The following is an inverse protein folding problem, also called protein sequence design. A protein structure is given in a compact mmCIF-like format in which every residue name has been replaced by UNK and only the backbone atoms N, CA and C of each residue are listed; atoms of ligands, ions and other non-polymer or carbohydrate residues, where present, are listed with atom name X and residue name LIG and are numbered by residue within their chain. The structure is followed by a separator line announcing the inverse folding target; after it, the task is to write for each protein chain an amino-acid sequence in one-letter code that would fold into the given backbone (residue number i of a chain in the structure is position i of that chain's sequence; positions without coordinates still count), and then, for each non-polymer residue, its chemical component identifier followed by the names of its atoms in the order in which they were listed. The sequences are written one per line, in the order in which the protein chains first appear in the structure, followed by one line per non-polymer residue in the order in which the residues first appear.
data_IF_566089469001
#
_entry.id   IF_566089469001
#
_cell.length_a   1.000
_cell.length_b   1.000
_cell.length_c   1.000
_cell.angle_alpha   90.00
_cell.angle_beta   90.00
_cell.angle_gamma   90.00
#
_symmetry.space_group_name_H-M   'P 1'
#
loop_
_entity.id
_entity.type
_entity.pdbx_description
1 polymer ?
#
# COMPACT_ATOMS: atom_id res chain seq x y z
N UNK A 1 -5.16 2.16 -19.15
CA UNK A 1 -3.95 1.20 -18.02
C UNK A 1 -4.97 1.12 -16.84
N UNK A 2 -4.78 0.20 -16.38
CA UNK A 2 -5.42 -0.38 -15.32
C UNK A 2 -5.05 0.67 -13.88
N UNK A 3 -6.27 0.52 -13.30
CA UNK A 3 -5.65 1.63 -11.89
C UNK A 3 -6.18 0.61 -10.36
N UNK A 4 -4.92 0.69 -9.80
CA UNK A 4 -5.98 -0.07 -8.39
C UNK A 4 -6.32 0.32 -6.75
N UNK A 5 -6.81 0.23 -6.35
CA UNK A 5 -7.24 0.84 -5.09
C UNK A 5 -6.44 0.16 -3.87
N UNK A 6 -5.72 0.95 -3.42
CA UNK A 6 -5.14 0.18 -2.35
C UNK A 6 -5.78 0.50 -0.80
N UNK A 7 -5.94 -0.13 -0.09
CA UNK A 7 -6.31 0.24 1.23
C UNK A 7 -5.51 -0.13 2.28
N UNK A 8 -4.81 0.37 3.28
CA UNK A 8 -3.92 0.32 4.75
C UNK A 8 -5.04 -0.44 5.43
N UNK A 9 -5.64 -2.02 5.70
CA UNK A 9 -6.10 -2.83 6.41
C UNK A 9 -5.50 -3.41 8.06
N UNK A 10 -4.28 -3.24 8.18
CA UNK A 10 -3.27 -3.41 9.37
C UNK A 10 -2.22 -1.98 9.72
N UNK A 11 -2.81 -1.64 10.93
CA UNK A 11 -1.58 -0.64 11.56
C UNK A 11 -0.15 -0.86 10.98
N UNK A 12 0.88 0.62 10.60
CA UNK A 12 2.03 0.84 10.33
C UNK A 12 2.90 0.53 11.71
N UNK A 13 2.38 0.42 13.19
CA UNK A 13 2.93 0.21 14.41
C UNK A 13 3.36 -1.13 14.27
N UNK A 14 5.09 -1.61 14.60
CA UNK A 14 5.85 -2.39 14.74
C UNK A 14 6.35 -2.96 13.21
N UNK A 15 6.05 -2.36 12.54
CA UNK A 15 6.23 -2.69 10.68
C UNK A 15 7.90 -2.39 10.67
N UNK A 16 8.81 -2.93 10.22
CA UNK A 16 10.45 -2.77 9.87
C UNK A 16 10.19 -1.15 9.07
N UNK A 17 11.20 -0.61 9.17
CA UNK A 17 11.14 1.41 8.64
C UNK A 17 10.98 1.52 7.42
N UNK A 18 11.67 -0.02 6.29
CA UNK A 18 11.34 -0.11 4.93
C UNK A 18 10.18 -0.44 4.70
N UNK A 19 9.43 -0.74 5.22
CA UNK A 19 7.82 -0.96 4.60
C UNK A 19 6.72 0.29 5.05
N UNK A 20 7.10 0.55 6.09
CA UNK A 20 6.85 2.10 6.62
C UNK A 20 7.07 3.09 5.26
N UNK A 21 7.89 2.75 5.00
CA UNK A 21 8.00 4.26 3.86
C UNK A 21 7.92 3.86 2.55
N UNK A 22 7.31 2.43 2.11
CA UNK A 22 6.66 1.76 1.19
C UNK A 22 5.56 2.09 1.44
N UNK A 23 4.80 2.02 2.29
CA UNK A 23 3.66 3.02 3.19
C UNK A 23 3.40 3.96 2.81
N UNK A 24 4.51 5.35 2.88
CA UNK A 24 4.32 6.62 2.50
C UNK A 24 4.35 6.57 1.30
N UNK A 25 5.35 6.25 0.45
CA UNK A 25 5.48 6.47 -1.13
C UNK A 25 4.34 5.83 -1.04
N UNK A 26 3.44 5.11 -1.22
CA UNK A 26 1.93 4.73 -1.52
C UNK A 26 0.78 5.96 -0.81
N UNK A 27 1.04 6.86 -0.36
CA UNK A 27 0.20 7.48 0.48
C UNK A 27 -0.46 7.15 1.47
N UNK A 28 -0.44 5.90 1.86
CA UNK A 28 -1.10 5.17 3.02
C UNK A 28 -0.54 5.36 4.64
N UNK A 29 -0.91 7.04 4.69
CA UNK A 29 -0.45 7.19 6.54
C UNK A 29 -1.59 7.03 7.33
N UNK A 30 -2.57 6.73 6.88
CA UNK A 30 -4.05 6.28 8.25
C UNK A 30 -4.57 5.27 8.00
N UNK A 31 -5.33 4.23 8.92
CA UNK A 31 -5.42 3.33 9.02
C UNK A 31 -7.05 3.12 8.06
N UNK A 32 -7.52 2.53 6.88
CA UNK A 32 -8.46 2.68 6.78
C UNK A 32 -8.33 3.65 4.97
N UNK A 33 -7.29 4.11 4.64
CA UNK A 33 -7.26 5.17 4.02
C UNK A 33 -7.02 4.31 2.61
N UNK A 34 -7.56 4.75 2.06
CA UNK A 34 -7.71 4.25 0.07
C UNK A 34 -7.23 5.14 -0.67
N UNK A 35 -5.90 4.80 -1.53
CA UNK A 35 -5.42 5.72 -2.53
C UNK A 35 -5.38 4.52 -4.10
N UNK A 36 -5.87 5.80 -4.90
CA UNK A 36 -5.65 4.83 -6.26
C UNK A 36 -4.30 5.23 -7.17
N UNK A 37 -4.27 4.23 -7.26
CA UNK A 37 -2.29 3.83 -8.54
C UNK A 37 -2.79 3.55 -9.50
N UNK A 38 -1.70 3.75 -10.83
CA UNK A 38 -1.89 3.27 -12.02
C UNK A 38 -1.16 1.57 -11.40
N UNK A 39 -1.10 0.60 -12.64
CA UNK A 39 -1.09 -0.43 -11.90
C UNK A 39 0.42 -0.90 -13.01
N UNK A 40 1.21 -0.37 -12.60
CA UNK A 40 2.84 -0.46 -12.95
C UNK A 40 2.95 -1.19 -12.13
N UNK A 41 4.52 -2.39 -13.03
CA UNK A 41 4.92 -3.20 -11.84
C UNK A 41 5.56 -2.78 -10.89
N UNK A 42 6.59 -1.48 -11.04
CA UNK A 42 6.93 -0.70 -9.70
C UNK A 42 5.79 -0.72 -8.52
N UNK A 43 4.27 -0.11 -9.04
CA UNK A 43 3.42 -0.18 -7.40
C UNK A 43 3.18 -1.49 -7.22
N UNK A 44 3.06 -2.76 -8.22
CA UNK A 44 2.63 -3.73 -7.76
C UNK A 44 3.65 -5.24 -6.73
N UNK A 45 5.20 -4.31 -7.49
CA UNK A 45 6.51 -4.69 -6.53
C UNK A 45 6.03 -3.98 -5.01
N UNK A 46 5.95 -2.73 -4.76
CA UNK A 46 5.61 -2.32 -3.54
C UNK A 46 4.53 -2.51 -2.75
N UNK A 47 3.31 -2.86 -3.51
CA UNK A 47 2.46 -3.82 -2.96
C UNK A 47 2.33 -4.82 -2.22
N UNK A 48 3.14 -5.89 -2.85
CA UNK A 48 3.25 -7.23 -2.72
C UNK A 48 4.60 -7.41 -1.37
N UNK A 49 5.05 -6.21 -1.42
CA UNK A 49 6.58 -6.04 0.13
C UNK A 49 5.02 -5.87 1.04
N UNK A 50 4.43 -4.74 0.98
CA UNK A 50 3.48 -4.67 1.89
C UNK A 50 1.73 -5.79 1.99
N UNK A 51 1.63 -6.36 1.32
CA UNK A 51 1.13 -7.17 1.01
C UNK A 51 -0.38 -8.00 2.36
N UNK A 52 0.69 -7.57 3.56
CA UNK A 52 -0.24 -8.42 4.87
C UNK A 52 -0.59 -6.87 5.66
N UNK A 53 -0.25 -5.54 5.07
CA UNK A 53 -0.56 -4.38 6.11
C UNK A 53 -1.50 -3.70 4.93
N UNK A 54 -1.77 -4.29 3.38
CA UNK A 54 -2.58 -3.98 2.38
C UNK A 54 -3.88 -4.18 1.82
N UNK A 55 -4.40 -3.60 1.44
CA UNK A 55 -6.05 -4.99 0.61
C UNK A 55 -6.27 -4.29 -0.72
N UNK A 56 -5.87 -5.10 -2.04
CA UNK A 56 -6.76 -4.41 -2.75
C UNK A 56 -8.15 -4.21 -2.96
N UNK A 57 -8.89 -3.25 -3.42
CA UNK A 57 -10.34 -2.99 -3.21
C UNK A 57 -10.66 -2.52 -4.67
N UNK A 58 -12.15 -2.98 -4.86
CA UNK A 58 -12.33 -2.96 -6.11
C UNK A 58 -12.83 -1.61 -6.19
#
# INVERSE_FOLDING_TARGET
MSTIKIKQVKSRIGAPADQKRTLDALGLRKLNRVVEHESTPSILGMVDKVKHLVAIVK
#
